data_IF_136405066872
#
_entry.id   IF_136405066872
#
_cell.length_a   1.000
_cell.length_b   1.000
_cell.length_c   1.000
_cell.angle_alpha   90.00
_cell.angle_beta   90.00
_cell.angle_gamma   90.00
#
_symmetry.space_group_name_H-M   'P 1'
#
loop_
_entity.id
_entity.type
_entity.pdbx_description
1 polymer ?
#
# COMPACT_ATOMS: atom_id res chain seq x y z
N UNK A 1 15.14 1.11 20.35
CA UNK A 1 14.66 2.16 21.19
C UNK A 1 14.62 1.73 22.74
N UNK A 2 15.74 1.74 23.15
CA UNK A 2 16.43 1.68 24.38
C UNK A 2 17.41 2.79 24.07
N UNK A 3 17.41 4.23 25.32
CA UNK A 3 18.03 5.11 25.39
C UNK A 3 17.67 6.22 24.49
N UNK A 4 16.41 5.90 23.48
CA UNK A 4 16.45 7.45 22.71
C UNK A 4 15.77 8.56 23.78
N UNK A 5 15.17 8.35 24.84
CA UNK A 5 14.33 9.46 25.44
C UNK A 5 14.86 8.91 27.13
N UNK A 6 15.52 10.43 27.50
CA UNK A 6 16.01 10.83 28.86
C UNK A 6 15.66 11.79 29.10
N UNK A 7 15.67 11.42 30.61
CA UNK A 7 15.32 12.66 31.51
C UNK A 7 16.81 12.70 32.86
N UNK A 8 17.07 13.68 32.99
CA UNK A 8 18.62 14.14 33.53
C UNK A 8 19.54 13.35 32.90
N UNK A 9 19.94 12.98 31.47
CA UNK A 9 20.52 12.34 31.10
C UNK A 9 20.76 10.22 31.61
N UNK A 10 19.63 10.02 32.10
CA UNK A 10 19.42 8.73 32.57
C UNK A 10 18.00 7.69 31.28
N UNK A 11 18.49 7.05 30.46
CA UNK A 11 17.30 6.46 29.89
C UNK A 11 16.31 6.01 30.96
N UNK A 12 14.87 6.29 29.85
CA UNK A 12 13.76 6.66 30.50
C UNK A 12 12.73 5.23 30.03
N UNK A 13 12.46 3.85 30.48
CA UNK A 13 11.66 3.11 29.72
C UNK A 13 9.97 3.33 29.86
N UNK A 14 10.05 2.63 28.75
CA UNK A 14 8.48 2.95 27.99
C UNK A 14 7.33 3.53 28.70
N UNK A 15 6.94 3.11 30.09
CA UNK A 15 6.29 3.31 31.06
C UNK A 15 6.76 3.78 32.23
N UNK A 16 7.53 4.71 31.82
CA UNK A 16 8.36 5.77 33.13
C UNK A 16 7.09 6.54 33.57
N UNK A 17 6.41 7.08 34.83
CA UNK A 17 5.73 8.13 35.55
C UNK A 17 6.87 9.14 35.83
N UNK A 18 6.51 10.19 34.96
CA UNK A 18 6.87 11.56 35.28
C UNK A 18 6.21 12.17 36.20
N UNK A 19 7.16 12.85 37.23
CA UNK A 19 6.83 13.85 38.33
C UNK A 19 5.95 15.26 37.76
N UNK A 20 6.13 15.40 36.27
CA UNK A 20 6.35 16.94 35.98
C UNK A 20 7.30 17.96 36.06
N UNK A 21 7.61 19.05 35.23
CA UNK A 21 8.74 19.84 35.31
C UNK A 21 10.26 19.16 34.73
N UNK A 22 10.19 17.81 34.50
CA UNK A 22 11.41 17.28 34.01
C UNK A 22 11.94 17.57 32.23
N UNK A 23 12.68 17.75 31.87
CA UNK A 23 13.47 18.11 30.60
C UNK A 23 14.09 16.68 30.21
N UNK A 24 12.84 16.38 29.07
CA UNK A 24 13.21 14.91 28.44
C UNK A 24 13.75 15.28 26.93
N UNK A 25 15.13 14.87 27.03
CA UNK A 25 16.12 14.60 25.87
C UNK A 25 15.47 13.75 24.92
N UNK A 26 15.15 13.60 23.85
CA UNK A 26 14.61 12.50 22.76
C UNK A 26 15.99 12.98 21.17
N UNK A 27 16.28 12.15 21.13
CA UNK A 27 17.56 11.72 20.55
C UNK A 27 16.38 10.87 19.44
N UNK A 28 16.62 11.92 18.39
CA UNK A 28 15.86 11.16 16.90
C UNK A 28 17.24 10.19 16.31
N UNK A 29 17.07 8.93 16.00
CA UNK A 29 18.32 8.42 15.25
C UNK A 29 17.75 8.87 13.68
N UNK A 30 19.17 9.00 13.11
CA UNK A 30 19.33 9.66 11.73
C UNK A 30 18.01 8.97 10.65
N UNK A 31 17.38 9.54 9.82
CA UNK A 31 16.34 8.63 9.16
C UNK A 31 17.63 7.21 8.14
N UNK A 32 17.66 6.19 8.28
CA UNK A 32 18.36 5.77 7.61
C UNK A 32 18.01 5.43 6.13
N UNK A 33 18.38 5.54 4.87
CA UNK A 33 18.04 5.82 3.78
C UNK A 33 17.24 4.31 3.07
N UNK A 34 16.12 3.98 3.25
CA UNK A 34 15.58 3.32 2.67
C UNK A 34 16.13 3.40 0.98
N UNK A 35 17.10 3.21 0.57
CA UNK A 35 17.36 3.06 -0.79
C UNK A 35 16.75 1.58 -1.04
N UNK A 36 15.57 1.33 -2.38
CA UNK A 36 15.88 0.18 -2.34
C UNK A 36 16.52 0.02 -3.65
N UNK A 37 17.09 -1.38 -3.16
CA UNK A 37 18.49 -1.73 -4.26
C UNK A 37 17.76 -2.65 -5.02
N UNK A 38 18.68 -2.80 -6.20
CA UNK A 38 18.12 -3.48 -7.20
C UNK A 38 18.02 -5.09 -7.22
N UNK A 39 17.47 -5.78 -6.96
CA UNK A 39 17.04 -7.42 -6.52
C UNK A 39 16.82 -8.11 -7.97
N UNK A 40 17.25 -9.50 -8.24
CA UNK A 40 17.11 -10.43 -9.31
C UNK A 40 15.91 -11.41 -8.64
N UNK A 41 14.80 -10.54 -8.65
CA UNK A 41 13.48 -11.05 -8.39
C UNK A 41 12.63 -11.26 -9.57
N UNK A 42 12.29 -12.63 -10.06
CA UNK A 42 11.42 -12.66 -11.23
C UNK A 42 9.97 -12.01 -11.15
N UNK A 43 9.97 -11.95 -12.61
CA UNK A 43 8.62 -10.78 -12.73
C UNK A 43 7.93 -11.41 -13.68
N UNK A 44 6.57 -11.59 -13.33
CA UNK A 44 5.92 -11.86 -14.50
C UNK A 44 5.18 -10.49 -15.67
N UNK A 45 6.03 -10.56 -16.57
CA UNK A 45 5.56 -8.87 -17.00
C UNK A 45 4.58 -9.28 -18.21
N UNK A 46 3.45 -8.71 -18.34
CA UNK A 46 2.23 -8.70 -18.69
C UNK A 46 2.22 -7.86 -20.38
N UNK A 47 2.71 -6.74 -19.91
CA UNK A 47 3.01 -5.39 -21.04
C UNK A 47 4.39 -4.82 -20.75
N UNK A 48 5.16 -4.38 -21.12
CA UNK A 48 6.47 -3.37 -20.81
C UNK A 48 6.56 -2.57 -22.57
N UNK A 49 6.57 -0.79 -23.02
CA UNK A 49 7.03 -0.34 -23.70
C UNK A 49 8.22 0.77 -22.76
N UNK A 50 8.29 2.02 -23.20
CA UNK A 50 9.42 2.75 -22.95
C UNK A 50 8.76 3.72 -22.26
N UNK A 51 7.59 3.57 -21.65
CA UNK A 51 6.58 4.67 -21.09
C UNK A 51 6.47 3.78 -19.60
N UNK A 52 6.00 2.92 -19.87
CA UNK A 52 5.15 1.62 -18.03
C UNK A 52 5.56 0.68 -18.55
N UNK A 53 5.44 -0.28 -17.71
CA UNK A 53 5.76 -1.83 -17.32
C UNK A 53 4.40 -2.18 -16.20
N UNK A 54 4.02 -3.16 -17.38
CA UNK A 54 2.45 -3.67 -15.89
C UNK A 54 3.00 -5.57 -16.07
N UNK A 55 3.02 -5.70 -14.63
CA UNK A 55 3.45 -6.67 -14.33
C UNK A 55 2.09 -7.63 -13.34
N UNK A 56 2.42 -8.83 -13.13
CA UNK A 56 1.08 -9.48 -12.57
C UNK A 56 2.06 -9.94 -11.28
N UNK A 57 1.37 -9.24 -9.93
CA UNK A 57 2.54 -9.58 -9.26
C UNK A 57 1.74 -10.64 -8.49
N UNK A 58 2.39 -11.59 -8.10
CA UNK A 58 2.16 -12.65 -7.27
C UNK A 58 1.56 -12.42 -5.94
N UNK A 59 0.75 -12.99 -5.24
CA UNK A 59 0.44 -13.38 -3.80
C UNK A 59 1.53 -13.32 -2.69
N UNK A 60 1.40 -12.79 -2.29
CA UNK A 60 3.05 -12.53 -1.15
C UNK A 60 4.04 -11.79 -0.76
N UNK A 61 4.15 -10.98 -2.58
CA UNK A 61 5.30 -9.91 -2.71
C UNK A 61 4.41 -8.34 -1.97
N UNK A 62 5.24 -8.23 -1.56
CA UNK A 62 5.19 -6.63 -1.01
C UNK A 62 5.69 -5.55 -2.07
N UNK A 63 4.50 -4.50 -2.29
CA UNK A 63 5.24 -3.80 -3.42
C UNK A 63 6.31 -2.49 -3.37
N UNK A 64 6.15 -2.39 -2.30
CA UNK A 64 7.84 -1.58 -2.16
C UNK A 64 8.26 -1.52 -0.30
N UNK A 65 9.40 -1.02 -0.14
CA UNK A 65 9.94 -1.62 0.88
C UNK A 65 9.31 -0.68 2.29
N UNK A 66 8.96 -1.41 3.45
CA UNK A 66 7.98 -0.75 4.36
C UNK A 66 9.57 -1.54 5.80
N UNK A 67 9.13 -0.61 6.86
CA UNK A 67 9.42 -1.28 8.29
C UNK A 67 8.89 -3.23 8.24
N UNK A 68 10.01 -3.79 8.61
CA UNK A 68 9.80 -5.03 8.32
C UNK A 68 9.78 -5.77 7.19
N UNK A 69 9.84 -5.30 6.20
CA UNK A 69 10.05 -5.79 4.64
C UNK A 69 11.03 -4.62 4.05
N UNK A 70 12.51 -4.43 4.17
CA UNK A 70 13.46 -3.71 4.17
C UNK A 70 13.58 -3.50 2.12
N UNK A 71 13.42 -5.16 1.80
CA UNK A 71 13.80 -5.86 0.84
C UNK A 71 12.81 -6.78 0.27
N UNK A 72 13.38 -7.56 -1.02
CA UNK A 72 12.19 -8.59 -1.51
C UNK A 72 10.96 -7.88 -1.82
N UNK A 73 11.02 -6.94 -2.34
CA UNK A 73 9.65 -6.17 -2.99
C UNK A 73 9.58 -6.05 -4.42
N UNK A 74 8.43 -5.62 -5.23
CA UNK A 74 8.30 -5.63 -6.24
C UNK A 74 9.36 -4.14 -6.62
N UNK A 75 9.62 -3.43 -6.25
CA UNK A 75 10.40 -1.95 -6.39
C UNK A 75 11.18 -2.15 -6.78
N UNK A 76 12.04 -3.66 -5.85
CA UNK A 76 13.66 -4.13 -5.69
C UNK A 76 13.68 -5.04 -7.50
N UNK A 77 12.71 -5.43 -8.00
CA UNK A 77 12.46 -6.22 -8.91
C UNK A 77 12.60 -5.56 -10.14
N UNK A 78 11.48 -4.34 -10.12
CA UNK A 78 11.90 -3.46 -10.89
C UNK A 78 12.81 -2.64 -10.81
N UNK A 79 14.00 -2.20 -10.03
CA UNK A 79 14.77 -1.68 -9.97
C UNK A 79 16.43 -2.69 -11.09
N UNK A 80 16.17 -3.77 -10.31
CA UNK A 80 16.83 -4.66 -11.45
C UNK A 80 16.91 -4.90 -12.92
N UNK A 81 15.54 -5.12 -13.08
CA UNK A 81 14.65 -5.19 -14.42
C UNK A 81 14.68 -3.95 -15.61
N UNK A 82 14.07 -2.97 -14.90
CA UNK A 82 14.53 -1.70 -16.05
C UNK A 82 15.53 -0.43 -15.46
N UNK A 83 16.63 -1.13 -14.18
CA UNK A 83 17.80 -0.11 -14.50
C UNK A 83 17.09 0.86 -13.64
N UNK A 84 18.10 2.43 -14.76
CA UNK A 84 17.60 3.79 -14.52
C UNK A 84 16.44 4.16 -15.38
N UNK A 85 15.48 3.32 -15.67
CA UNK A 85 14.63 3.91 -16.32
C UNK A 85 13.13 4.21 -15.38
N UNK A 86 13.16 3.72 -14.29
CA UNK A 86 12.17 4.27 -13.65
C UNK A 86 11.89 5.38 -13.17
N UNK A 87 10.32 6.03 -13.18
CA UNK A 87 10.56 7.43 -12.74
C UNK A 87 10.77 7.63 -11.43
N UNK A 88 11.80 8.82 -10.65
CA UNK A 88 12.20 9.02 -9.88
C UNK A 88 11.18 10.06 -9.03
N UNK A 89 10.06 10.56 -9.66
CA UNK A 89 9.21 11.33 -8.80
C UNK A 89 8.39 10.59 -7.30
N UNK A 90 8.57 9.13 -7.55
CA UNK A 90 7.89 8.95 -6.33
C UNK A 90 8.56 8.64 -5.00
N UNK A 91 10.07 9.17 -5.16
CA UNK A 91 11.30 9.69 -4.49
C UNK A 91 11.54 8.15 -4.62
N UNK A 92 13.06 8.05 -3.67
CA UNK A 92 14.04 6.91 -3.47
C UNK A 92 13.20 5.48 -3.54
N UNK A 93 12.01 5.66 -2.35
CA UNK A 93 11.70 4.59 -1.38
C UNK A 93 10.74 3.62 -2.92
N UNK A 94 10.13 4.66 -3.98
CA UNK A 94 8.81 4.05 -4.72
C UNK A 94 9.42 4.35 -6.02
N UNK A 95 10.32 4.10 -6.81
CA UNK A 95 10.42 4.64 -7.83
C UNK A 95 9.21 4.28 -9.44
N UNK A 96 8.85 4.73 -9.87
CA UNK A 96 7.78 4.41 -10.78
C UNK A 96 6.15 3.65 -10.00
N UNK A 97 6.42 3.71 -9.17
CA UNK A 97 4.82 3.27 -8.37
C UNK A 97 3.90 4.50 -8.35
N UNK A 98 3.03 4.20 -8.63
CA UNK A 98 1.91 5.30 -8.91
C UNK A 98 0.43 4.62 -8.27
N UNK A 99 0.77 3.56 -8.14
CA UNK A 99 -0.59 2.67 -7.23
C UNK A 99 0.07 1.54 -6.29
N UNK A 100 -0.90 0.67 -5.59
CA UNK A 100 -0.74 -0.25 -4.88
C UNK A 100 -1.46 -1.16 -4.42
N UNK A 101 -0.80 -2.52 -4.53
CA UNK A 101 -2.39 -3.30 -4.27
C UNK A 101 -1.81 -4.50 -2.76
N UNK A 102 -2.63 -4.55 -2.04
CA UNK A 102 -1.89 -5.96 -0.68
C UNK A 102 -0.98 -6.89 -0.82
N UNK A 103 -0.46 -7.53 -0.23
CA UNK A 103 1.05 -8.60 -0.23
C UNK A 103 0.24 -9.72 -0.88
N UNK A 104 -0.73 -9.97 0.22
CA UNK A 104 -1.42 -10.96 -0.35
C UNK A 104 -2.71 -10.93 -1.74
N UNK A 105 -2.82 -9.95 -1.93
CA UNK A 105 -3.61 -9.73 -3.16
C UNK A 105 -2.43 -9.91 -4.69
N UNK A 106 -2.73 -10.49 -5.45
CA UNK A 106 -2.45 -10.79 -6.70
C UNK A 106 -3.02 -10.36 -7.81
N UNK A 107 -2.19 -9.76 -8.71
CA UNK A 107 -3.03 -9.26 -10.02
C UNK A 107 -2.09 -8.33 -10.43
N UNK A 108 -2.96 -7.17 -11.42
CA UNK A 108 -2.26 -6.40 -12.23
C UNK A 108 -1.31 -4.88 -11.46
N UNK A 109 -0.13 -5.01 -11.74
CA UNK A 109 0.24 -3.30 -11.07
C UNK A 109 1.48 -3.08 -12.34
N UNK A 110 0.72 -1.24 -12.85
CA UNK A 110 1.09 -0.68 -13.47
C UNK A 110 2.28 0.21 -12.68
N UNK A 111 3.51 0.47 -13.45
CA UNK A 111 4.94 1.08 -12.88
C UNK A 111 5.01 2.40 -14.05
N UNK A 112 5.55 3.23 -14.08
CA UNK A 112 6.23 4.15 -14.55
C UNK A 112 7.83 4.08 -14.72
N UNK A 113 8.01 4.00 -16.29
CA UNK A 113 9.79 4.27 -16.50
C UNK A 113 10.07 5.69 -16.78
N UNK A 114 9.24 6.63 -16.92
CA UNK A 114 9.68 7.98 -16.79
C UNK A 114 8.69 9.20 -16.20
N UNK A 115 9.39 10.30 -16.13
CA UNK A 115 8.12 10.90 -15.08
C UNK A 115 7.14 11.57 -16.12
N UNK A 116 7.18 11.64 -17.24
CA UNK A 116 5.59 11.98 -18.09
C UNK A 116 5.06 10.81 -17.86
N UNK A 117 5.22 9.60 -17.84
CA UNK A 117 4.11 8.29 -17.61
C UNK A 117 3.43 8.70 -16.48
N UNK A 118 4.60 8.51 -15.37
CA UNK A 118 4.15 9.29 -14.33
C UNK A 118 3.05 10.03 -13.50
N UNK A 119 3.36 11.29 -14.07
CA UNK A 119 2.50 12.55 -13.81
C UNK A 119 0.88 11.98 -14.51
N UNK A 120 1.19 11.31 -15.93
CA UNK A 120 -0.24 10.94 -16.57
C UNK A 120 -1.39 10.18 -15.98
N UNK A 121 -0.39 8.98 -15.31
CA UNK A 121 -1.26 7.43 -14.69
C UNK A 121 -1.64 8.27 -13.43
N UNK A 122 -0.88 9.05 -12.66
CA UNK A 122 -0.99 9.78 -11.32
C UNK A 122 -2.43 10.82 -11.52
N UNK A 123 -2.81 11.78 -12.96
CA UNK A 123 -3.96 12.04 -12.98
C UNK A 123 -5.02 11.17 -13.31
N UNK A 124 -4.88 10.40 -14.25
CA UNK A 124 -5.45 9.11 -14.31
C UNK A 124 -6.26 8.72 -13.34
N UNK A 125 -5.16 8.41 -12.06
CA UNK A 125 -5.66 7.67 -11.14
C UNK A 125 -6.91 8.97 -9.94
N UNK A 126 -6.02 9.99 -10.00
CA UNK A 126 -6.82 11.31 -8.99
C UNK A 126 -8.09 11.28 -9.82
N UNK A 127 -8.55 11.64 -11.55
CA UNK A 127 -9.93 11.62 -12.04
C UNK A 127 -10.68 10.26 -11.80
N UNK A 128 -10.33 9.18 -11.86
CA UNK A 128 -10.67 7.41 -11.87
C UNK A 128 -11.17 7.07 -12.99
N UNK A 129 -10.17 8.02 -14.05
CA UNK A 129 -10.31 7.18 -15.26
C UNK A 129 -9.54 6.03 -15.81
N UNK A 130 -8.09 5.87 -14.53
CA UNK A 130 -7.64 4.71 -14.98
C UNK A 130 -8.28 3.67 -13.70
N UNK A 131 -9.60 2.75 -14.40
CA UNK A 131 -10.43 1.64 -13.25
C UNK A 131 -9.51 1.00 -13.17
N UNK A 132 -9.80 0.50 -11.65
CA UNK A 132 -8.99 -0.54 -10.46
C UNK A 132 -10.37 -1.44 -10.60
N UNK A 133 -10.24 -2.44 -10.64
CA UNK A 133 -11.12 -3.78 -10.85
C UNK A 133 -10.87 -4.53 -9.90
N UNK A 134 -11.46 -5.25 -9.07
CA UNK A 134 -11.10 -6.49 -8.86
C UNK A 134 -11.71 -7.70 -8.25
N UNK A 135 -11.78 -9.03 -8.17
CA UNK A 135 -12.68 -10.04 -8.04
C UNK A 135 -11.94 -10.93 -6.77
N UNK A 136 -12.72 -11.20 -5.70
CA UNK A 136 -13.13 -11.78 -4.93
C UNK A 136 -13.89 -12.53 -4.46
N UNK A 137 -13.95 -13.45 -3.56
CA UNK A 137 -14.96 -14.29 -2.89
C UNK A 137 -14.72 -14.17 -1.72
N UNK A 138 -16.34 -13.79 -1.13
CA UNK A 138 -16.72 -12.88 0.20
C UNK A 138 -17.40 -14.19 1.07
N UNK A 139 -17.01 -14.50 1.94
CA UNK A 139 -17.70 -15.45 2.97
C UNK A 139 -19.52 -14.64 3.10
N UNK A 140 -20.67 -16.10 2.89
CA UNK A 140 -22.11 -16.12 2.67
C UNK A 140 -22.62 -15.77 1.09
N UNK A 141 -24.10 -15.73 1.72
CA UNK A 141 -24.65 -15.41 0.04
C UNK A 141 -25.31 -13.89 0.23
N UNK A 142 -24.77 -12.92 -0.90
CA UNK A 142 -25.32 -11.82 -0.91
C UNK A 142 -26.46 -12.06 -1.64
N UNK A 143 -27.91 -11.32 -1.10
CA UNK A 143 -28.88 -11.36 -1.83
C UNK A 143 -29.03 -10.79 -3.05
N UNK A 144 -29.01 -9.38 -3.13
CA UNK A 144 -28.61 -8.36 -4.27
C UNK A 144 -27.33 -8.86 -5.07
N UNK A 145 -28.04 -8.55 -6.49
CA UNK A 145 -26.85 -8.87 -7.69
C UNK A 145 -25.46 -7.77 -7.65
N UNK A 146 -25.85 -6.69 -7.14
CA UNK A 146 -24.75 -5.43 -7.58
C UNK A 146 -25.19 -4.46 -6.26
N UNK A 147 -24.24 -3.94 -5.75
CA UNK A 147 -24.68 -2.59 -4.96
C UNK A 147 -23.26 -1.72 -4.52
N UNK A 148 -23.37 -0.37 -3.46
CA UNK A 148 -22.32 0.62 -3.47
C UNK A 148 -22.12 -0.32 -2.11
N UNK A 149 -20.55 0.14 -1.09
CA UNK A 149 -20.26 0.56 -0.10
C UNK A 149 -19.33 1.70 -0.16
N UNK A 150 -20.19 2.70 0.64
CA UNK A 150 -19.83 3.91 0.97
C UNK A 150 -19.64 4.11 1.98
N UNK A 151 -18.42 3.86 2.34
CA UNK A 151 -18.24 4.06 4.45
C UNK A 151 -16.81 4.17 4.22
N UNK A 152 -16.35 5.19 5.48
CA UNK A 152 -15.37 5.90 5.68
C UNK A 152 -14.01 4.70 6.44
N UNK A 153 -13.17 4.75 5.92
CA UNK A 153 -11.95 3.55 6.11
C UNK A 153 -11.03 4.43 7.23
N UNK A 154 -11.11 3.85 8.61
CA UNK A 154 -9.97 4.09 8.96
C UNK A 154 -8.47 3.09 10.27
N UNK A 155 -8.21 3.04 10.84
CA UNK A 155 -7.55 2.53 11.90
C UNK A 155 -8.36 2.08 12.74
N UNK A 156 -8.44 0.71 13.22
CA UNK A 156 -9.20 0.11 13.84
C UNK A 156 -9.00 0.66 15.48
N UNK A 157 -10.04 1.15 16.27
CA UNK A 157 -9.36 1.76 17.60
C UNK A 157 -9.04 1.26 18.57
N UNK A 158 -8.75 -0.39 18.39
CA UNK A 158 -8.18 -1.17 19.48
C UNK A 158 -6.86 -1.58 18.37
N UNK A 159 -7.16 -2.28 17.73
CA UNK A 159 -6.10 -3.62 16.61
C UNK A 159 -5.41 -2.30 15.99
N UNK A 160 -4.46 -1.38 16.22
CA UNK A 160 -3.87 -0.46 14.87
C UNK A 160 -3.09 -0.93 13.79
N UNK A 161 -3.16 -2.36 13.74
CA UNK A 161 -2.41 -3.03 12.97
C UNK A 161 -3.44 -3.59 11.65
N UNK A 162 -4.80 -3.53 12.12
CA UNK A 162 -6.12 -3.48 11.02
C UNK A 162 -6.63 -2.09 10.61
N UNK A 163 -7.50 -2.37 9.58
CA UNK A 163 -8.39 -0.92 9.41
C UNK A 163 -9.58 -1.73 9.35
N UNK A 164 -10.44 -0.32 9.89
CA UNK A 164 -11.40 -0.38 10.35
C UNK A 164 -12.54 0.45 8.97
N UNK A 165 -14.15 0.46 9.07
CA UNK A 165 -15.07 1.30 8.91
C UNK A 165 -14.71 2.18 10.39
N UNK A 166 -14.83 3.34 10.56
CA UNK A 166 -14.93 4.35 11.67
C UNK A 166 -14.85 5.51 11.26
N UNK A 167 -15.49 6.72 11.77
CA UNK A 167 -15.55 8.37 11.91
C UNK A 167 -14.14 8.92 11.99
N UNK A 168 -13.22 8.11 13.36
CA UNK A 168 -12.25 8.63 13.36
C UNK A 168 -11.82 8.35 12.44
N UNK A 169 -10.39 9.38 12.64
CA UNK A 169 -8.44 9.29 11.51
C UNK A 169 -9.60 8.45 10.17
N UNK A 170 -10.38 9.03 9.35
CA UNK A 170 -10.88 8.24 8.44
C UNK A 170 -10.80 8.93 7.30
N UNK A 171 -11.33 7.96 6.08
CA UNK A 171 -11.13 8.87 4.99
C UNK A 171 -12.05 8.19 4.24
N UNK A 172 -12.80 8.84 3.33
CA UNK A 172 -14.24 8.57 2.64
C UNK A 172 -13.59 7.64 1.52
N UNK A 173 -14.20 6.36 1.42
CA UNK A 173 -13.92 5.21 1.22
C UNK A 173 -15.00 4.56 -0.08
N UNK A 174 -15.04 4.24 -0.87
CA UNK A 174 -16.35 3.61 -2.41
C UNK A 174 -16.05 2.47 -2.96
N UNK A 175 -16.78 1.56 -3.18
CA UNK A 175 -16.51 -0.11 -3.50
C UNK A 175 -17.85 -0.05 -4.36
N UNK A 176 -17.88 -0.29 -5.97
CA UNK A 176 -19.17 -0.86 -6.47
C UNK A 176 -18.86 -2.34 -6.51
N UNK A 177 -19.53 -3.42 -6.29
CA UNK A 177 -19.53 -4.58 -6.56
C UNK A 177 -20.94 -5.03 -7.37
N UNK A 178 -20.69 -6.48 -8.27
CA UNK A 178 -21.73 -7.01 -8.90
C UNK A 178 -21.04 -8.49 -8.17
N UNK A 179 -21.99 -9.09 -8.35
CA UNK A 179 -22.36 -10.37 -8.16
C UNK A 179 -21.93 -11.29 -9.54
N UNK A 180 -20.60 -12.45 -9.64
CA UNK A 180 -20.33 -13.04 -10.88
C UNK A 180 -21.47 -14.47 -10.79
N UNK A 181 -20.86 -14.99 -9.25
CA UNK A 181 -21.28 -16.40 -9.71
C UNK A 181 -21.74 -16.35 -7.77
N UNK A 182 -22.80 -17.07 -7.52
CA UNK A 182 -22.84 -17.69 -5.95
C UNK A 182 -22.74 -19.21 -5.57
N UNK A 183 -22.39 -19.20 -4.77
CA UNK A 183 -21.58 -20.86 -4.16
C UNK A 183 -22.33 -20.90 -2.84
N UNK A 184 -22.39 -21.77 -2.62
CA UNK A 184 -23.28 -22.96 -1.16
C UNK A 184 -22.27 -22.12 -0.15
N UNK A 185 -22.52 -20.69 0.71
CA UNK A 185 -21.61 -20.33 1.79
C UNK A 185 -20.78 -19.22 1.20
N UNK A 186 -20.77 -18.96 -0.14
CA UNK A 186 -20.01 -18.03 -0.81
C UNK A 186 -20.65 -17.54 -1.87
N UNK A 187 -19.98 -16.09 -1.98
CA UNK A 187 -20.09 -15.26 -3.43
C UNK A 187 -19.02 -14.45 -3.97
N UNK A 188 -18.99 -15.08 -5.15
CA UNK A 188 -17.70 -14.51 -5.99
C UNK A 188 -18.45 -13.35 -6.56
N UNK A 189 -17.71 -11.90 -6.18
CA UNK A 189 -17.91 -10.92 -6.93
C UNK A 189 -16.98 -9.87 -7.65
N UNK A 190 -17.25 -9.13 -8.48
CA UNK A 190 -16.06 -7.80 -9.25
C UNK A 190 -16.17 -6.79 -7.82
N UNK A 191 -15.91 -5.85 -8.17
CA UNK A 191 -15.28 -4.64 -7.06
C UNK A 191 -14.29 -4.07 -8.24
N UNK A 192 -15.25 -2.49 -8.03
CA UNK A 192 -14.76 -1.87 -8.77
C UNK A 192 -14.94 -0.49 -7.85
N UNK A 193 -13.28 0.31 -7.68
CA UNK A 193 -12.96 1.04 -6.96
C UNK A 193 -12.92 2.54 -7.15
N UNK A 194 -13.61 3.28 -6.47
CA UNK A 194 -13.60 4.65 -7.08
C UNK A 194 -12.47 5.36 -6.11
N UNK A 195 -12.07 4.80 -4.83
CA UNK A 195 -11.03 4.93 -4.03
C UNK A 195 -9.94 4.59 -3.81
N UNK A 196 -8.80 4.34 -3.32
CA UNK A 196 -7.73 3.42 -2.91
C UNK A 196 -7.27 3.48 -1.42
N UNK A 197 -7.65 3.02 -0.60
CA UNK A 197 -7.39 3.18 0.78
C UNK A 197 -6.83 1.59 1.60
N UNK A 198 -5.91 1.89 2.50
CA UNK A 198 -5.57 0.63 2.66
C UNK A 198 -6.35 -0.81 3.41
N UNK A 199 -6.12 -1.78 2.81
CA UNK A 199 -7.07 -2.69 2.99
C UNK A 199 -8.57 -2.27 2.62
N UNK A 200 -8.97 -1.57 1.56
CA UNK A 200 -9.99 -1.07 1.35
C UNK A 200 -10.76 -2.45 0.24
#
# INVERSE_FOLDING_TARGET
QEGQVTAGGKPLAKNARLAGGEVLTVTLPDPEPLEAAPQDIPLDVVYEDSDVIVVNKPKGLVVHPAPGHPDGTLVNALLHHCGDSLSGIGGEKRPGIVHRIDRDTSGLIIAAKNDRAHLSLAAQLQDHTLARVYQCIVVGGLREDAGTVDAPIGRHPVDRKRMAVTEKNSRHAVTHWEVIERYAGFTHIRCKLETGRTHQ
#
